data_IF_869117731559
#
_entry.id   IF_869117731559
#
_cell.length_a   1.000
_cell.length_b   1.000
_cell.length_c   1.000
_cell.angle_alpha   90.00
_cell.angle_beta   90.00
_cell.angle_gamma   90.00
#
_symmetry.space_group_name_H-M   'P 1'
#
loop_
_entity.id
_entity.type
_entity.pdbx_description
1 polymer ?
#
# COMPACT_ATOMS: atom_id res chain seq x y z
N UNK A 1 5.30 4.32 8.90
CA UNK A 1 4.67 4.43 7.80
C UNK A 1 4.92 3.39 6.09
N UNK A 2 4.26 3.34 5.25
CA UNK A 2 4.75 2.95 4.23
C UNK A 2 3.63 3.42 3.06
N UNK A 3 4.59 3.32 2.10
CA UNK A 3 4.44 4.13 0.60
C UNK A 3 4.39 2.71 -0.34
N UNK A 4 3.02 2.89 -1.01
CA UNK A 4 2.79 1.44 -2.27
C UNK A 4 2.39 2.39 -3.46
N UNK A 5 3.96 1.68 -4.30
CA UNK A 5 3.80 2.14 -5.16
C UNK A 5 3.60 2.01 -6.52
N UNK A 6 3.28 1.79 -7.90
CA UNK A 6 2.77 1.02 -9.59
C UNK A 6 1.83 0.03 -8.64
N UNK A 7 0.81 0.66 -8.15
CA UNK A 7 -0.62 0.25 -8.17
C UNK A 7 -1.05 0.02 -9.05
N UNK A 8 -2.35 -0.79 -9.16
CA UNK A 8 -3.23 -0.39 -10.45
C UNK A 8 -3.99 0.15 -10.23
N UNK A 9 -4.79 1.04 -11.24
CA UNK A 9 -5.74 1.66 -11.05
C UNK A 9 -6.61 1.21 -9.88
N UNK A 10 -7.15 0.27 -10.39
CA UNK A 10 -8.42 0.04 -9.46
C UNK A 10 -8.29 -0.81 -8.44
N UNK A 11 -7.10 -0.37 -7.59
CA UNK A 11 -6.62 -0.66 -6.64
C UNK A 11 -6.94 0.68 -5.53
N UNK A 12 -8.18 0.33 -4.20
CA UNK A 12 -8.38 0.66 -3.68
C UNK A 12 -7.75 0.46 -2.08
N UNK A 13 -8.65 2.00 -1.14
CA UNK A 13 -7.90 1.49 0.37
C UNK A 13 -8.45 0.16 0.96
N UNK A 14 -9.61 -0.48 0.60
CA UNK A 14 -10.15 -1.81 0.99
C UNK A 14 -9.50 -2.60 0.42
N UNK A 15 -8.48 -2.75 -0.86
CA UNK A 15 -7.91 -3.92 -1.25
C UNK A 15 -6.40 -3.90 -0.73
N UNK A 16 -5.80 -2.63 -0.63
CA UNK A 16 -4.60 -2.29 0.56
C UNK A 16 -4.88 -3.28 1.75
N UNK A 17 -6.30 -2.47 2.50
CA UNK A 17 -6.58 -3.13 4.04
C UNK A 17 -6.79 -4.93 3.79
N UNK A 18 -6.93 -5.39 2.77
CA UNK A 18 -7.11 -6.78 2.51
C UNK A 18 -6.39 -7.79 2.26
N UNK A 19 -5.08 -6.76 1.50
CA UNK A 19 -3.71 -6.89 1.06
C UNK A 19 -2.72 -7.51 2.63
N UNK A 20 -2.81 -6.17 3.10
CA UNK A 20 -2.09 -5.82 4.38
C UNK A 20 -2.13 -6.85 5.69
N UNK A 21 -4.09 -6.56 6.02
CA UNK A 21 -4.69 -7.25 6.58
C UNK A 21 -3.83 -9.02 7.75
N UNK A 22 -3.28 -10.05 6.43
CA UNK A 22 -2.10 -11.04 6.88
C UNK A 22 -0.86 -10.85 7.58
N UNK A 23 -0.49 -9.17 7.54
CA UNK A 23 0.83 -8.98 7.76
C UNK A 23 0.80 -8.36 9.33
N UNK A 24 -0.44 -7.73 9.55
CA UNK A 24 -0.17 -7.40 10.69
C UNK A 24 -1.15 -5.84 10.61
N UNK A 25 -1.49 -5.46 12.53
CA UNK A 25 -2.64 -4.42 12.39
C UNK A 25 -1.88 -3.11 11.75
N UNK A 26 -3.07 -2.40 10.80
CA UNK A 26 -3.13 -1.32 10.04
C UNK A 26 -3.85 -0.45 10.97
N UNK A 27 -2.94 1.01 11.65
CA UNK A 27 -3.96 2.39 11.71
C UNK A 27 -4.31 3.13 10.63
N UNK A 28 -3.60 3.19 10.13
CA UNK A 28 -3.86 3.69 8.92
C UNK A 28 -4.06 3.15 7.53
N UNK A 29 -5.07 3.40 6.26
CA UNK A 29 -4.36 3.29 4.76
C UNK A 29 -5.39 4.10 4.21
N UNK A 30 -5.06 4.69 2.87
CA UNK A 30 -5.17 5.94 1.97
C UNK A 30 -4.27 5.44 0.74
N UNK A 31 -4.94 5.79 -0.15
CA UNK A 31 -5.03 5.48 -1.65
C UNK A 31 -5.16 6.76 -2.25
N UNK A 32 -3.73 7.21 -2.94
CA UNK A 32 -3.57 8.58 -3.72
C UNK A 32 -4.64 8.54 -4.95
N UNK A 33 -5.65 8.87 -5.11
CA UNK A 33 -6.79 8.93 -6.51
C UNK A 33 -6.51 10.11 -6.89
N UNK A 34 -7.20 10.19 -8.04
CA UNK A 34 -6.65 11.43 -8.95
C UNK A 34 -7.88 12.21 -8.78
N UNK A 35 -7.95 13.81 -8.50
CA UNK A 35 -9.46 14.25 -8.60
C UNK A 35 -10.15 14.35 -10.18
N UNK A 36 -9.16 14.68 -10.97
CA UNK A 36 -9.91 14.83 -12.01
C UNK A 36 -10.66 13.77 -12.57
N UNK A 37 -10.18 12.78 -12.60
CA UNK A 37 -10.52 11.50 -12.83
C UNK A 37 -11.26 10.24 -12.24
N UNK A 38 -10.96 10.54 -11.12
CA UNK A 38 -11.36 9.21 -9.63
C UNK A 38 -10.34 7.67 -10.00
N UNK A 39 -9.68 8.08 -10.75
CA UNK A 39 -8.54 6.57 -10.82
C UNK A 39 -7.39 6.90 -10.11
N UNK A 40 -6.99 6.20 -9.58
CA UNK A 40 -5.71 6.17 -8.43
C UNK A 40 -4.84 6.54 -9.38
N UNK A 41 -4.22 7.26 -8.82
CA UNK A 41 -2.38 7.41 -9.16
C UNK A 41 -1.04 6.97 -9.50
N UNK A 42 -1.88 5.64 -8.79
CA UNK A 42 -0.71 4.61 -8.66
C UNK A 42 0.08 4.02 -7.90
N UNK A 43 -0.71 4.89 -6.42
CA UNK A 43 -0.03 5.29 -5.46
C UNK A 43 -0.78 5.11 -4.20
N UNK A 44 -0.43 4.56 -3.01
CA UNK A 44 -1.20 4.96 -1.88
C UNK A 44 -0.17 4.99 -0.39
N UNK A 45 -0.75 5.01 0.39
CA UNK A 45 0.20 4.81 2.14
C UNK A 45 -0.53 4.34 2.88
N UNK A 46 0.08 3.59 3.93
CA UNK A 46 0.06 2.75 5.00
C UNK A 46 0.25 2.88 6.37
N UNK A 47 -0.27 3.06 7.18
CA UNK A 47 0.37 3.39 8.46
C UNK A 47 -0.06 1.84 9.70
N UNK A 48 0.93 1.20 10.06
CA UNK A 48 0.80 -0.29 11.00
C UNK A 48 0.97 0.02 11.83
N UNK A 49 0.47 -0.07 13.21
CA UNK A 49 0.62 -0.10 14.52
C UNK A 49 2.01 -0.77 14.73
N UNK A 50 2.42 -1.31 14.27
CA UNK A 50 3.72 -2.24 14.56
C UNK A 50 5.03 -1.80 13.60
N UNK A 51 6.01 -1.32 13.77
CA UNK A 51 7.07 -1.21 12.79
C UNK A 51 7.72 -2.74 11.98
N UNK A 52 7.84 -3.60 12.97
CA UNK A 52 7.95 -5.27 12.55
C UNK A 52 7.34 -5.89 11.44
N UNK A 53 5.88 -5.30 11.68
CA UNK A 53 4.89 -5.88 10.78
C UNK A 53 4.91 -5.00 9.09
N UNK A 54 5.06 -4.13 9.65
CA UNK A 54 5.52 -2.72 8.58
C UNK A 54 6.14 -3.38 7.67
N UNK A 55 7.69 -3.59 7.71
CA UNK A 55 9.35 -3.96 7.26
C UNK A 55 8.50 -5.48 6.77
N UNK A 56 7.56 -6.47 7.64
CA UNK A 56 7.67 -7.57 6.52
C UNK A 56 6.69 -7.42 5.55
N UNK A 57 5.61 -7.02 5.84
CA UNK A 57 4.90 -6.56 4.67
C UNK A 57 5.41 -5.74 3.52
N UNK A 58 6.23 -4.87 4.25
CA UNK A 58 6.88 -3.80 2.73
C UNK A 58 8.23 -5.74 1.85
N UNK A 59 8.55 -6.06 2.76
CA UNK A 59 9.30 -6.93 1.50
C UNK A 59 8.55 -8.18 1.36
N UNK A 60 7.41 -8.78 1.72
CA UNK A 60 6.90 -10.04 0.88
C UNK A 60 5.96 -9.45 -0.17
N UNK A 61 5.26 -7.87 -0.02
CA UNK A 61 4.00 -7.65 -0.59
C UNK A 61 5.33 -6.84 -1.78
N UNK A 62 6.71 -6.22 -1.93
CA UNK A 62 7.31 -5.49 -2.69
C UNK A 62 7.58 -6.35 -4.01
N UNK A 63 7.30 -6.38 -4.69
CA UNK A 63 7.47 -6.99 -6.67
C UNK A 63 6.01 -7.97 -6.62
N UNK A 64 5.05 -8.07 -5.56
CA UNK A 64 3.89 -9.06 -6.06
C UNK A 64 3.04 -8.13 -6.90
N UNK A 65 2.42 -9.32 -7.84
CA UNK A 65 1.81 -8.52 -9.13
C UNK A 65 0.14 -8.53 -8.51
N UNK A 66 -0.61 -7.31 -8.02
CA UNK A 66 -1.26 -6.78 -7.82
C UNK A 66 -2.06 -6.49 -9.34
N UNK A 67 -3.22 -6.73 -9.61
CA UNK A 67 -4.42 -7.03 -10.72
C UNK A 67 -3.23 -6.69 -12.32
N UNK A 68 -2.10 -7.93 -12.15
CA UNK A 68 -1.32 -7.71 -13.39
C UNK A 68 -0.10 -6.64 -13.62
N UNK A 69 0.12 -6.28 -12.41
CA UNK A 69 1.25 -5.21 -11.90
C UNK A 69 1.63 -4.95 -10.86
N UNK A 70 3.33 -5.19 -10.58
CA UNK A 70 4.35 -5.45 -9.67
C UNK A 70 3.86 -3.79 -8.62
N UNK A 71 3.84 -4.46 -7.61
CA UNK A 71 3.23 -3.31 -6.89
C UNK A 71 5.01 -2.91 -6.03
N UNK A 72 5.32 -1.82 -5.37
CA UNK A 72 6.51 -1.87 -4.56
C UNK A 72 5.88 -0.88 -3.74
N UNK A 73 6.63 -1.72 -2.07
CA UNK A 73 6.21 -1.48 -1.06
C UNK A 73 7.64 -1.06 -0.75
N UNK A 74 7.66 0.49 0.21
CA UNK A 74 9.30 0.66 0.94
C UNK A 74 8.58 1.32 2.02
N UNK A 75 9.12 1.67 3.36
CA UNK A 75 9.18 1.96 4.53
C UNK A 75 9.15 3.40 4.55
N UNK A 76 8.43 4.51 4.22
CA UNK A 76 7.95 5.67 4.16
C UNK A 76 8.60 6.60 5.68
N UNK A 77 9.72 6.65 5.54
CA UNK A 77 10.24 7.63 6.59
C UNK A 77 9.90 8.85 6.83
N UNK A 78 9.07 9.38 8.04
CA UNK A 78 9.07 10.77 7.76
C UNK A 78 10.48 11.37 8.03
N UNK A 79 10.63 12.40 7.06
CA UNK A 79 11.67 13.51 7.65
C UNK A 79 11.00 14.65 8.13
#
# INVERSE_FOLDING_TARGET
KLFVASLSFDVTEGDLQELFAPFGRLTECRVATSRETGRSRGYGFVSFADASDAAAACRELTGREVRGRACRVEVSQPR
#
